data_IF_245715375914
#
_entry.id   IF_245715375914
#
_cell.length_a   1.000
_cell.length_b   1.000
_cell.length_c   1.000
_cell.angle_alpha   90.00
_cell.angle_beta   90.00
_cell.angle_gamma   90.00
#
_symmetry.space_group_name_H-M   'P 1'
#
loop_
_entity.id
_entity.type
_entity.pdbx_description
1 polymer ?
#
# COMPACT_ATOMS: atom_id res chain seq x y z
N UNK A 1 84.07 26.86 -0.31
CA UNK A 1 82.54 27.18 -0.18
C UNK A 1 81.77 26.38 -0.37
N UNK A 2 81.36 26.02 0.34
CA UNK A 2 80.37 24.25 0.10
C UNK A 2 79.00 24.64 0.50
N UNK A 3 77.88 25.17 -0.68
CA UNK A 3 76.57 25.81 -0.29
C UNK A 3 76.00 24.00 -0.37
N UNK A 4 75.49 24.14 0.85
CA UNK A 4 74.53 22.65 1.39
C UNK A 4 73.30 22.83 1.04
N UNK A 5 72.22 22.83 0.27
CA UNK A 5 71.09 22.50 0.22
C UNK A 5 70.85 21.86 0.48
N UNK A 6 69.67 22.27 1.60
CA UNK A 6 68.62 21.30 2.36
C UNK A 6 67.41 21.33 1.58
N UNK A 7 67.52 20.06 0.51
CA UNK A 7 65.79 20.15 0.00
C UNK A 7 65.25 19.67 0.69
N UNK A 8 64.22 20.68 1.52
CA UNK A 8 63.41 19.85 2.41
C UNK A 8 62.06 19.12 1.10
N UNK A 9 62.49 17.44 1.26
CA UNK A 9 60.99 16.72 1.01
C UNK A 9 59.72 17.66 1.66
N UNK A 10 58.84 18.18 0.93
CA UNK A 10 57.42 18.75 1.58
C UNK A 10 56.75 17.35 1.79
N UNK A 11 56.55 17.10 2.59
CA UNK A 11 55.64 15.79 3.38
C UNK A 11 54.27 16.15 2.32
N UNK A 12 54.07 15.24 1.25
CA UNK A 12 52.65 14.99 0.71
C UNK A 12 51.42 14.23 1.83
N UNK A 13 51.65 14.37 3.21
CA UNK A 13 50.67 13.71 4.00
C UNK A 13 49.91 14.47 3.91
N UNK A 14 50.29 15.95 4.10
CA UNK A 14 49.03 16.92 4.37
C UNK A 14 47.56 16.93 3.89
N UNK A 15 47.73 17.12 2.51
CA UNK A 15 46.44 16.77 1.53
C UNK A 15 45.69 15.47 1.79
N UNK A 16 46.20 14.09 2.09
CA UNK A 16 45.61 12.79 2.00
C UNK A 16 44.71 13.13 3.76
N UNK A 17 45.01 13.82 4.51
CA UNK A 17 44.32 14.07 5.79
C UNK A 17 43.43 14.78 5.10
N UNK A 18 43.49 15.97 4.44
CA UNK A 18 42.31 17.02 4.20
C UNK A 18 40.89 16.02 3.39
N UNK A 19 42.08 15.17 2.16
CA UNK A 19 40.51 14.37 1.63
C UNK A 19 39.80 13.55 2.63
N UNK A 20 40.71 13.08 3.34
CA UNK A 20 39.75 11.61 4.29
C UNK A 20 38.93 12.47 5.16
N UNK A 21 39.34 13.44 5.72
CA UNK A 21 38.24 14.43 6.62
C UNK A 21 36.97 14.56 5.66
N UNK A 22 37.39 14.99 4.28
CA UNK A 22 36.44 15.87 3.64
C UNK A 22 35.62 13.97 3.16
N UNK A 23 36.22 12.99 3.05
CA UNK A 23 35.27 11.86 2.83
C UNK A 23 34.15 11.59 3.94
N UNK A 24 34.64 11.92 5.05
CA UNK A 24 34.05 11.16 6.48
C UNK A 24 33.42 12.11 6.29
N UNK A 25 33.41 13.64 6.54
CA UNK A 25 31.96 14.41 6.46
C UNK A 25 31.00 14.51 5.24
N UNK A 26 31.42 14.25 3.99
CA UNK A 26 30.34 13.59 3.10
C UNK A 26 29.57 12.77 3.28
N UNK A 27 30.27 11.24 3.76
CA UNK A 27 29.90 10.04 3.90
C UNK A 27 28.51 10.41 5.94
N UNK A 28 29.17 11.16 6.44
CA UNK A 28 28.18 11.43 7.55
C UNK A 28 27.17 12.27 7.52
N UNK A 29 27.36 13.06 6.45
CA UNK A 29 26.27 13.76 6.17
C UNK A 29 25.46 13.20 4.78
N UNK A 30 25.80 12.55 4.16
CA UNK A 30 25.40 11.20 3.25
C UNK A 30 24.49 10.16 3.95
N UNK A 31 25.06 9.51 5.51
CA UNK A 31 23.99 8.85 6.18
C UNK A 31 23.40 9.65 6.91
N UNK A 32 23.33 10.75 7.28
CA UNK A 32 22.53 11.36 8.08
C UNK A 32 21.44 12.18 7.56
N UNK A 33 21.68 12.55 6.41
CA UNK A 33 20.30 12.35 5.17
C UNK A 33 19.22 11.23 4.78
N UNK A 34 20.10 10.20 5.05
CA UNK A 34 19.36 8.97 4.88
C UNK A 34 18.80 8.70 6.50
N UNK A 35 19.10 8.98 7.34
CA UNK A 35 18.63 9.14 8.57
C UNK A 35 17.56 9.73 8.64
N UNK A 36 17.47 10.99 8.39
CA UNK A 36 16.77 11.67 7.85
C UNK A 36 15.36 11.40 7.42
N UNK A 37 15.61 10.93 6.48
CA UNK A 37 14.57 10.72 5.08
C UNK A 37 13.89 9.61 5.90
N UNK A 38 14.49 8.42 6.09
CA UNK A 38 13.66 7.81 6.64
C UNK A 38 13.11 7.86 8.37
N UNK A 39 13.27 8.77 9.11
CA UNK A 39 12.69 8.83 10.32
C UNK A 39 11.34 9.83 9.92
N UNK A 40 11.59 10.90 8.68
CA UNK A 40 10.61 11.21 8.33
C UNK A 40 9.61 10.93 7.90
N UNK A 41 9.60 9.41 7.32
CA UNK A 41 8.48 8.44 6.66
C UNK A 41 7.79 7.61 7.69
N UNK A 42 8.84 7.07 8.42
CA UNK A 42 8.54 6.29 9.61
C UNK A 42 7.58 6.83 10.82
N UNK A 43 7.83 7.81 11.09
CA UNK A 43 7.50 8.97 12.18
C UNK A 43 6.23 9.80 11.33
N UNK A 44 5.34 9.56 10.25
CA UNK A 44 4.73 10.16 9.60
C UNK A 44 3.36 9.99 10.15
N UNK A 45 2.49 10.75 10.11
CA UNK A 45 1.05 11.24 10.82
C UNK A 45 -0.02 9.64 10.24
N UNK A 46 0.34 9.43 8.64
CA UNK A 46 -0.13 8.36 8.04
C UNK A 46 0.23 7.07 8.30
N UNK A 47 1.60 7.09 8.91
CA UNK A 47 1.85 5.88 9.48
C UNK A 47 1.45 5.42 10.70
N UNK A 48 1.65 6.66 11.64
CA UNK A 48 1.36 6.19 13.07
C UNK A 48 -0.62 6.77 13.11
N UNK A 49 -1.38 6.81 11.77
CA UNK A 49 -3.14 6.99 12.34
C UNK A 49 -3.23 5.24 12.95
N UNK A 50 -4.32 5.45 13.60
CA UNK A 50 -5.20 4.47 14.10
C UNK A 50 -5.65 3.10 13.09
N UNK A 51 -6.29 3.70 12.06
CA UNK A 51 -6.67 3.05 11.01
C UNK A 51 -6.87 3.90 9.76
N UNK A 52 -6.20 2.48 8.75
CA UNK A 52 -5.97 2.82 7.11
C UNK A 52 -6.80 2.35 6.25
N UNK A 53 -7.31 2.68 5.55
CA UNK A 53 -8.42 1.72 4.24
C UNK A 53 -7.64 2.07 3.00
N UNK A 54 -7.16 0.53 2.35
CA UNK A 54 -6.91 0.95 0.80
C UNK A 54 -8.22 0.07 0.39
N UNK A 55 -8.89 0.67 -0.87
CA UNK A 55 -10.00 0.34 -1.88
C UNK A 55 -8.73 -0.14 -3.00
N UNK A 56 -9.05 -1.68 -3.48
CA UNK A 56 -8.37 -1.90 -4.28
C UNK A 56 -8.84 -2.58 -5.64
N UNK A 57 -9.82 -2.23 -6.82
CA UNK A 57 -10.24 -2.54 -7.74
C UNK A 57 -9.31 -3.54 -8.59
N UNK A 58 -9.37 -4.56 -8.58
CA UNK A 58 -8.67 -5.51 -9.12
C UNK A 58 -9.72 -6.42 -9.85
N UNK A 59 -9.43 -6.88 -11.75
CA UNK A 59 -10.51 -8.04 -11.85
C UNK A 59 -11.87 -7.42 -11.64
N UNK A 60 -12.95 -8.31 -11.79
CA UNK A 60 -14.58 -7.98 -11.39
C UNK A 60 -14.75 -8.01 -9.79
N UNK A 61 -13.46 -7.47 -8.77
CA UNK A 61 -13.66 -7.48 -7.77
C UNK A 61 -13.06 -6.38 -6.91
N UNK A 62 -13.55 -6.08 -5.84
CA UNK A 62 -13.35 -4.80 -5.20
C UNK A 62 -12.56 -5.32 -3.57
N UNK A 63 -11.18 -5.37 -3.68
CA UNK A 63 -10.56 -6.15 -2.11
C UNK A 63 -10.73 -4.61 -1.24
N UNK A 64 -11.07 -4.72 -0.08
CA UNK A 64 -11.06 -3.78 1.33
C UNK A 64 -9.75 -3.94 1.94
N UNK A 65 -8.53 -3.38 2.16
CA UNK A 65 -7.66 -3.98 2.78
C UNK A 65 -7.59 -2.78 3.67
N UNK A 66 -8.12 -2.98 5.37
CA UNK A 66 -7.73 -2.54 6.07
C UNK A 66 -6.40 -2.69 6.92
N UNK A 67 -5.84 -1.92 7.68
CA UNK A 67 -4.91 -1.66 8.79
C UNK A 67 -5.35 -0.80 9.87
N UNK A 68 -5.25 -1.49 10.81
CA UNK A 68 -5.36 -1.57 12.23
C UNK A 68 -4.28 -1.32 12.91
N UNK A 69 -3.30 -0.26 13.26
CA UNK A 69 -2.55 0.16 13.76
C UNK A 69 -2.11 -0.58 15.34
N UNK A 70 -3.92 0.06 16.10
CA UNK A 70 -3.77 -0.06 17.44
C UNK A 70 -3.90 -1.65 17.32
N UNK A 71 -4.46 -2.55 17.14
CA UNK A 71 -4.69 -3.89 17.18
C UNK A 71 -3.46 -4.62 16.24
N UNK A 72 -2.71 -4.39 15.84
CA UNK A 72 -1.52 -4.61 14.89
C UNK A 72 -2.06 -5.97 13.58
N UNK A 73 -3.37 -5.48 12.85
CA UNK A 73 -3.85 -6.59 12.40
C UNK A 73 -4.00 -6.29 10.60
N UNK A 74 -4.47 -6.67 10.45
CA UNK A 74 -4.56 -6.11 8.72
C UNK A 74 -5.72 -6.90 8.21
N UNK A 75 -6.52 -6.98 7.41
CA UNK A 75 -7.78 -7.38 7.19
C UNK A 75 -8.66 -7.13 5.41
N UNK A 76 -8.11 -8.20 4.71
CA UNK A 76 -8.12 -8.02 3.65
C UNK A 76 -9.72 -8.77 3.17
N UNK A 77 -10.71 -8.13 2.67
CA UNK A 77 -12.16 -8.13 2.42
C UNK A 77 -11.82 -8.08 0.89
N UNK A 78 -12.60 -9.17 0.39
CA UNK A 78 -12.83 -9.31 -1.15
C UNK A 78 -14.83 -9.25 -1.32
N UNK A 79 -15.37 -8.74 -1.81
CA UNK A 79 -16.73 -7.83 -2.14
C UNK A 79 -16.55 -8.16 -3.73
N UNK A 80 -17.61 -8.72 -4.44
CA UNK A 80 -17.48 -8.69 -5.91
C UNK A 80 -18.17 -7.60 -6.21
N UNK A 81 -17.56 -6.93 -7.89
CA UNK A 81 -17.83 -5.41 -8.11
C UNK A 81 -19.93 -5.93 -8.32
N UNK A 82 -20.23 -4.21 -7.66
CA UNK A 82 -21.64 -4.65 -8.30
C UNK A 82 -22.80 -4.86 -7.06
N UNK A 83 -22.01 -5.58 -6.31
CA UNK A 83 -22.80 -5.99 -5.06
C UNK A 83 -23.40 -5.11 -4.42
N UNK A 84 -25.13 -5.27 -4.40
CA UNK A 84 -25.75 -4.67 -3.55
C UNK A 84 -26.45 -5.29 -1.99
N UNK A 85 -25.92 -4.27 -0.81
CA UNK A 85 -26.13 -4.53 0.36
C UNK A 85 -27.85 -4.53 0.86
N UNK A 86 -29.11 -5.05 0.90
CA UNK A 86 -30.35 -5.30 1.14
C UNK A 86 -30.24 -4.83 3.12
N UNK A 87 -30.92 -3.52 2.81
CA UNK A 87 -30.84 -2.92 3.83
C UNK A 87 -30.68 -1.42 3.58
N UNK A 88 -29.35 -0.89 3.50
CA UNK A 88 -29.56 0.29 3.02
C UNK A 88 -29.37 0.67 2.01
N UNK A 89 -29.29 0.02 0.69
CA UNK A 89 -29.43 -0.36 -0.73
C UNK A 89 -28.22 0.34 -1.50
N UNK A 90 -27.12 0.15 -0.49
CA UNK A 90 -25.63 0.63 -1.07
C UNK A 90 -25.28 0.09 -1.78
N UNK A 91 -24.68 0.06 -3.11
CA UNK A 91 -24.05 -0.91 -3.96
C UNK A 91 -22.86 -0.33 -4.12
N UNK A 92 -21.86 -0.97 -3.96
CA UNK A 92 -20.45 -1.12 -4.23
C UNK A 92 -20.03 -1.37 -5.25
N UNK A 93 -19.79 -0.14 -6.08
CA UNK A 93 -18.98 -0.55 -7.60
C UNK A 93 -17.30 0.34 -7.74
N UNK A 94 -16.56 -0.32 -8.97
CA UNK A 94 -15.69 0.13 -8.95
C UNK A 94 -15.79 1.51 -9.58
N UNK A 95 -16.91 2.09 -10.28
CA UNK A 95 -16.59 3.10 -10.88
C UNK A 95 -16.28 4.47 -10.29
N UNK A 96 -16.21 4.29 -8.81
CA UNK A 96 -15.54 5.92 -8.61
C UNK A 96 -15.46 4.56 -6.74
N UNK A 97 -14.18 4.74 -6.44
CA UNK A 97 -13.39 4.06 -5.67
C UNK A 97 -13.28 5.13 -4.38
N UNK A 98 -13.16 6.31 -4.20
CA UNK A 98 -13.68 7.07 -3.34
C UNK A 98 -15.26 6.63 -2.39
N UNK A 99 -16.05 6.93 -3.42
CA UNK A 99 -17.47 6.53 -3.21
C UNK A 99 -17.91 5.40 -2.42
N UNK A 100 -16.99 4.42 -3.15
CA UNK A 100 -17.30 2.64 -3.20
C UNK A 100 -16.42 2.73 -1.27
N UNK A 101 -14.72 3.39 -0.99
CA UNK A 101 -14.55 3.53 0.23
C UNK A 101 -15.55 4.01 1.88
N UNK A 102 -16.02 5.34 1.03
CA UNK A 102 -17.13 5.86 2.21
C UNK A 102 -18.16 5.04 2.04
N UNK A 103 -18.72 3.99 1.26
CA UNK A 103 -19.75 3.37 1.12
C UNK A 103 -19.65 2.35 2.01
N UNK A 104 -18.35 1.48 1.95
CA UNK A 104 -18.13 0.43 3.03
C UNK A 104 -17.97 0.91 4.26
N UNK A 105 -17.28 1.79 4.58
CA UNK A 105 -17.31 2.20 6.02
C UNK A 105 -18.41 3.00 6.99
N UNK A 106 -19.39 3.41 5.92
CA UNK A 106 -20.84 3.60 6.13
C UNK A 106 -21.57 1.53 6.52
N UNK A 107 -21.17 1.41 5.76
CA UNK A 107 -22.08 0.06 5.40
C UNK A 107 -21.82 -0.89 6.88
N UNK A 108 -20.51 -0.91 7.08
CA UNK A 108 -19.62 -2.01 8.02
C UNK A 108 -19.29 -1.25 9.99
N UNK A 109 -20.17 -0.03 9.35
CA UNK A 109 -19.74 1.29 10.44
C UNK A 109 -18.04 1.85 11.23
N UNK A 110 -17.64 1.23 9.74
CA UNK A 110 -16.25 1.19 10.39
C UNK A 110 -15.63 3.37 10.11
N UNK A 111 -14.32 3.17 10.96
CA UNK A 111 -13.72 4.71 10.90
C UNK A 111 -12.63 4.01 9.97
N UNK A 112 -11.99 4.98 9.41
CA UNK A 112 -10.47 5.16 8.90
C UNK A 112 -9.88 6.77 8.60
N UNK A 113 -8.68 6.77 9.47
CA UNK A 113 -7.74 7.97 9.39
C UNK A 113 -7.48 8.57 8.24
N UNK A 114 -7.34 7.17 7.18
CA UNK A 114 -6.71 7.61 5.88
C UNK A 114 -7.30 6.75 5.11
N UNK A 115 -7.61 6.81 3.93
CA UNK A 115 -8.03 6.09 2.61
C UNK A 115 -7.44 6.51 1.17
N UNK A 116 -7.22 5.34 0.99
CA UNK A 116 -6.46 4.76 0.04
C UNK A 116 -7.11 4.09 -1.47
N UNK A 117 -6.61 4.66 -2.78
CA UNK A 117 -7.78 4.07 -4.21
C UNK A 117 -6.71 3.48 -5.14
N UNK A 118 -6.96 2.60 -5.78
CA UNK A 118 -6.24 1.97 -6.94
C UNK A 118 -6.97 0.88 -7.79
N UNK A 119 -6.68 1.72 -8.93
CA UNK A 119 -7.18 0.83 -9.92
C UNK A 119 -5.99 -0.26 -10.16
N UNK A 120 -5.59 -1.74 -9.73
CA UNK A 120 -4.45 -2.68 -10.26
C UNK A 120 -5.38 -3.55 -11.17
N UNK A 121 -4.16 -3.26 -12.08
CA UNK A 121 -4.21 -4.29 -13.40
C UNK A 121 -3.00 -5.30 -13.22
N UNK A 122 -3.63 -6.72 -14.03
CA UNK A 122 -2.22 -7.28 -14.23
C UNK A 122 -1.11 -7.00 -14.18
N UNK A 123 -0.69 -6.03 -15.67
CA UNK A 123 0.53 -5.45 -15.35
C UNK A 123 0.85 -4.25 -14.60
N UNK A 124 0.46 -3.75 -13.57
CA UNK A 124 0.64 -3.19 -12.28
C UNK A 124 1.03 -3.98 -11.39
N UNK A 125 0.13 -4.87 -11.08
CA UNK A 125 0.27 -5.80 -10.07
C UNK A 125 1.74 -6.62 -10.39
N UNK A 126 1.79 -7.48 -11.61
CA UNK A 126 3.43 -8.08 -11.50
C UNK A 126 4.75 -6.78 -11.68
N UNK A 127 4.42 -5.30 -11.76
CA UNK A 127 5.41 -4.78 -11.51
C UNK A 127 5.72 -4.33 -10.57
N UNK A 128 4.70 -3.97 -9.43
CA UNK A 128 4.68 -4.13 -8.08
C UNK A 128 5.59 -5.47 -7.34
N UNK A 129 4.89 -6.04 -7.28
CA UNK A 129 5.48 -7.71 -6.99
C UNK A 129 7.22 -7.72 -7.33
N UNK A 130 7.77 -7.32 -8.41
CA UNK A 130 9.03 -7.31 -9.36
C UNK A 130 9.54 -6.31 -8.43
N UNK A 131 9.08 -4.98 -8.09
CA UNK A 131 10.06 -4.09 -7.22
C UNK A 131 9.75 -4.02 -5.61
N UNK A 132 9.21 -5.20 -5.09
CA UNK A 132 8.68 -5.88 -3.53
C UNK A 132 9.67 -7.56 -3.71
N UNK A 133 10.72 -7.64 -4.52
CA UNK A 133 11.61 -8.83 -4.77
C UNK A 133 10.45 -9.68 -4.33
N UNK A 134 9.24 -10.26 -4.90
CA UNK A 134 8.31 -11.12 -5.08
C UNK A 134 8.24 -12.13 -6.07
N UNK A 135 8.55 -13.39 -6.09
CA UNK A 135 9.41 -14.47 -7.23
C UNK A 135 8.49 -14.83 -7.81
N UNK A 136 7.33 -15.51 -7.48
CA UNK A 136 6.07 -16.62 -7.66
C UNK A 136 4.94 -16.53 -8.63
N UNK A 137 4.31 -15.95 -7.60
CA UNK A 137 2.78 -15.81 -8.30
C UNK A 137 2.14 -14.45 -8.61
N UNK A 138 1.52 -14.36 -9.77
CA UNK A 138 1.16 -13.14 -10.62
C UNK A 138 -0.37 -12.53 -9.68
N UNK A 139 -0.95 -11.38 -10.26
CA UNK A 139 -1.97 -10.63 -9.77
C UNK A 139 -1.87 -10.18 -8.71
N UNK A 140 -3.17 -9.86 -8.01
CA UNK A 140 -3.29 -9.63 -6.08
C UNK A 140 -2.94 -10.53 -5.15
N UNK A 141 -2.92 -11.91 -5.45
CA UNK A 141 -2.59 -12.69 -4.64
C UNK A 141 -0.65 -12.49 -4.49
N UNK A 142 -0.40 -12.29 -6.02
CA UNK A 142 1.22 -12.12 -5.71
C UNK A 142 1.44 -11.28 -4.92
N UNK A 143 0.69 -9.76 -5.25
CA UNK A 143 0.95 -8.52 -4.61
C UNK A 143 0.97 -8.84 -2.75
N UNK A 144 0.11 -9.59 -2.21
CA UNK A 144 -0.27 -9.43 -1.25
C UNK A 144 0.30 -10.45 -0.67
N UNK A 145 0.87 -11.32 -1.27
CA UNK A 145 2.10 -12.46 -0.67
C UNK A 145 3.77 -11.36 -0.81
N UNK A 146 3.92 -10.42 -1.67
CA UNK A 146 4.86 -10.01 -1.95
C UNK A 146 5.08 -8.84 -0.88
N UNK A 147 3.58 -8.38 -0.37
CA UNK A 147 3.70 -7.42 0.43
C UNK A 147 3.85 -7.85 1.99
N UNK A 148 3.96 -9.22 2.35
CA UNK A 148 3.61 -9.83 3.27
C UNK A 148 5.50 -10.20 3.61
N UNK A 149 6.24 -10.90 2.66
CA UNK A 149 7.47 -11.48 2.56
C UNK A 149 8.52 -9.69 2.24
N UNK A 150 8.10 -8.92 2.08
CA UNK A 150 8.55 -7.78 1.88
C UNK A 150 9.11 -7.24 3.17
N UNK A 151 10.23 -7.12 3.54
CA UNK A 151 11.22 -6.48 4.52
C UNK A 151 11.65 -5.02 4.44
N UNK A 152 11.29 -4.22 4.38
CA UNK A 152 11.42 -2.64 4.18
C UNK A 152 12.54 -2.12 4.87
N UNK A 153 13.52 -2.21 4.25
CA UNK A 153 15.03 -1.31 5.23
C UNK A 153 15.03 -0.32 4.97
N UNK A 154 16.12 0.39 5.03
CA UNK A 154 16.34 2.27 5.10
C UNK A 154 17.15 2.56 3.86
N UNK A 155 17.23 1.39 2.34
CA UNK A 155 17.75 1.84 1.39
C UNK A 155 16.62 2.35 0.56
N UNK A 156 15.43 1.26 0.94
CA UNK A 156 14.08 1.19 0.13
C UNK A 156 13.41 2.51 0.19
N UNK A 157 13.71 3.62 1.46
CA UNK A 157 12.96 4.79 1.11
C UNK A 157 13.41 5.53 -0.08
N UNK A 158 14.47 4.64 -0.75
CA UNK A 158 14.92 5.90 -1.96
C UNK A 158 14.22 4.95 -3.53
N UNK A 159 13.61 3.99 -3.34
CA UNK A 159 12.98 3.21 -4.16
C UNK A 159 11.57 3.29 -3.97
N UNK A 160 10.95 3.86 -3.13
CA UNK A 160 9.66 4.48 -2.78
C UNK A 160 8.96 5.38 -4.02
N UNK A 161 10.12 6.10 -4.03
CA UNK A 161 9.34 7.53 -5.23
C UNK A 161 9.01 6.71 -6.38
N UNK A 162 9.92 5.52 -7.02
CA UNK A 162 10.10 4.88 -8.39
C UNK A 162 8.90 4.17 -8.07
N UNK A 163 8.45 3.49 -7.32
CA UNK A 163 7.07 2.57 -6.77
C UNK A 163 5.70 3.62 -7.26
N UNK A 164 5.76 4.70 -6.46
CA UNK A 164 4.87 5.69 -6.26
C UNK A 164 4.66 6.38 -7.62
N UNK A 165 5.70 5.98 -8.58
CA UNK A 165 5.43 6.79 -9.82
C UNK A 165 4.86 5.69 -10.76
N UNK A 166 5.40 4.76 -10.89
CA UNK A 166 4.64 3.10 -11.44
C UNK A 166 3.43 3.55 -11.27
N UNK A 167 2.89 3.52 -10.07
CA UNK A 167 1.32 2.95 -9.54
C UNK A 167 0.40 4.52 -10.31
N UNK A 168 1.27 5.72 -10.71
CA UNK A 168 0.62 7.08 -10.91
C UNK A 168 0.59 6.57 -12.52
N UNK A 169 1.71 6.11 -12.99
CA UNK A 169 1.65 5.54 -14.46
C UNK A 169 0.20 5.18 -15.14
N UNK A 170 0.25 3.61 -14.42
CA UNK A 170 -0.74 2.71 -14.82
C UNK A 170 -2.46 3.56 -14.20
N UNK A 171 -2.47 3.86 -13.11
CA UNK A 171 -3.41 4.65 -12.75
C UNK A 171 -3.34 5.96 -12.25
N UNK A 172 -3.62 7.25 -12.84
CA UNK A 172 -3.42 8.67 -12.30
C UNK A 172 -4.27 9.22 -11.12
N UNK A 173 -5.71 8.08 -11.29
CA UNK A 173 -6.30 8.77 -10.02
C UNK A 173 -6.42 7.71 -8.66
N UNK A 174 -4.87 6.91 -8.52
CA UNK A 174 -4.81 6.73 -7.65
C UNK A 174 -4.34 8.02 -6.28
N UNK A 175 -4.21 7.89 -5.35
CA UNK A 175 -4.37 9.18 -4.07
C UNK A 175 -3.19 8.08 -3.21
N UNK A 176 -2.53 7.00 -3.65
CA UNK A 176 -1.20 6.36 -2.85
C UNK A 176 0.06 7.58 -3.15
N UNK A 177 0.08 7.71 -1.86
CA UNK A 177 1.86 8.57 -1.51
C UNK A 177 2.86 7.38 -0.89
N UNK A 178 3.92 8.24 -0.86
CA UNK A 178 4.89 7.34 0.16
C UNK A 178 4.93 6.69 0.94
N UNK A 179 4.03 7.58 1.78
CA UNK A 179 4.04 7.52 3.43
C UNK A 179 2.64 6.57 3.22
N UNK A 180 1.38 6.30 3.00
CA UNK A 180 0.67 5.24 2.44
C UNK A 180 1.06 3.88 2.15
N UNK A 181 1.93 3.60 1.11
CA UNK A 181 2.44 2.63 0.88
C UNK A 181 3.37 1.95 1.55
N UNK A 182 4.11 2.97 2.09
CA UNK A 182 5.56 2.70 3.71
C UNK A 182 4.37 2.02 4.46
N UNK A 183 3.07 2.33 5.02
CA UNK A 183 2.40 1.90 5.94
C UNK A 183 1.65 0.80 5.20
N UNK A 184 1.45 0.30 4.17
CA UNK A 184 0.83 -0.71 4.04
C UNK A 184 2.38 -1.87 4.24
N UNK A 185 3.18 -1.71 3.38
CA UNK A 185 4.47 -2.47 3.14
C UNK A 185 4.46 -2.77 4.99
N UNK A 186 4.83 -2.08 5.81
CA UNK A 186 4.94 -2.25 6.90
C UNK A 186 4.19 -2.91 7.55
N UNK A 187 2.81 -3.03 7.36
CA UNK A 187 1.74 -3.46 8.21
C UNK A 187 1.60 -4.68 7.91
N UNK A 188 1.80 -5.20 6.55
CA UNK A 188 1.94 -6.50 6.08
C UNK A 188 2.64 -7.46 6.57
N UNK A 189 4.12 -6.84 6.64
CA UNK A 189 5.17 -7.38 6.93
C UNK A 189 5.59 -7.41 8.69
N UNK A 190 4.35 -7.10 9.25
CA UNK A 190 4.78 -7.10 10.50
C UNK A 190 3.64 -7.67 11.65
N UNK A 191 2.47 -7.54 11.05
CA UNK A 191 0.91 -7.73 11.41
C UNK A 191 0.56 -8.84 10.90
N UNK A 192 -0.72 -8.95 12.34
CA UNK A 192 -1.30 -10.49 11.58
C UNK A 192 -2.35 -10.22 10.52
N UNK A 193 -2.39 -11.32 9.80
CA UNK A 193 -3.16 -11.31 8.30
C UNK A 193 -4.27 -11.75 8.23
N UNK A 194 -5.79 -11.09 8.21
CA UNK A 194 -6.52 -11.68 7.96
C UNK A 194 -7.00 -11.79 6.36
N UNK A 195 -6.74 -12.86 5.60
CA UNK A 195 -6.82 -12.95 4.26
C UNK A 195 -8.00 -12.88 4.11
N UNK A 196 -8.71 -12.76 2.67
CA UNK A 196 -10.09 -12.76 2.02
C UNK A 196 -10.64 -14.11 1.90
N UNK A 197 -10.07 -14.89 2.09
CA UNK A 197 -9.87 -16.53 1.76
C UNK A 197 -11.77 -16.73 3.44
N UNK A 198 -11.24 -16.12 4.21
CA UNK A 198 -12.17 -16.26 5.31
C UNK A 198 -12.89 -14.78 5.04
N UNK A 199 -12.72 -13.79 4.76
CA UNK A 199 -13.29 -12.26 4.38
C UNK A 199 -14.30 -11.87 3.22
N UNK A 200 -14.59 -13.34 2.75
CA UNK A 200 -15.64 -13.14 1.48
C UNK A 200 -16.98 -12.73 1.23
N UNK A 201 -17.64 -12.07 0.93
CA UNK A 201 -19.13 -12.25 1.24
C UNK A 201 -19.50 -12.74 0.24
N UNK A 202 -20.43 -13.73 -0.21
CA UNK A 202 -21.13 -14.59 -0.96
C UNK A 202 -22.29 -13.90 -1.29
N UNK A 203 -22.42 -13.83 -2.85
CA UNK A 203 -23.64 -13.50 -3.11
C UNK A 203 -25.15 -14.65 -2.89
N UNK A 204 -26.49 -13.39 -2.49
CA UNK A 204 -27.58 -14.94 -2.48
C UNK A 204 -27.97 -15.53 -3.96
N UNK A 205 -27.47 -15.43 -4.60
CA UNK A 205 -27.61 -16.07 -5.79
C UNK A 205 -26.05 -16.25 -7.07
N UNK A 206 -25.76 -17.34 -7.75
CA UNK A 206 -24.59 -17.25 -8.38
C UNK A 206 -24.48 -16.37 -9.52
N UNK A 207 -25.88 -16.27 -10.14
CA UNK A 207 -26.15 -15.11 -11.47
C UNK A 207 -26.57 -13.59 -10.49
N UNK A 208 -26.53 -12.89 -11.21
CA UNK A 208 -26.99 -11.53 -10.48
C UNK A 208 -28.66 -11.45 -11.29
N UNK A 209 -29.59 -11.08 -10.50
CA UNK A 209 -31.08 -10.79 -10.54
C UNK A 209 -31.21 -9.92 -12.02
N UNK A 210 -31.73 -10.40 -12.70
CA UNK A 210 -32.28 -9.59 -14.05
C UNK A 210 -33.87 -8.63 -13.67
N UNK A 211 -33.82 -7.76 -13.02
CA UNK A 211 -35.11 -7.13 -13.36
C UNK A 211 -35.09 -6.07 -13.98
N UNK A 212 -36.61 -5.95 -14.65
CA UNK A 212 -37.24 -5.92 -15.91
C UNK A 212 -38.08 -4.51 -15.49
N UNK A 213 -37.76 -3.68 -15.69
CA UNK A 213 -38.43 -2.46 -15.46
C UNK A 213 -39.09 -1.54 -16.89
N UNK A 214 -39.82 -2.13 -17.42
CA UNK A 214 -40.94 -1.68 -18.60
C UNK A 214 -39.80 -2.33 -19.95
N UNK A 215 -39.08 -0.82 -20.36
CA UNK A 215 -37.96 -1.33 -21.76
C UNK A 215 -36.69 -1.84 -21.10
N UNK A 216 -36.49 -1.27 -19.72
CA UNK A 216 -34.77 -1.38 -19.07
C UNK A 216 -34.64 -2.57 -18.51
N UNK A 217 -33.39 -3.42 -18.67
CA UNK A 217 -33.28 -4.63 -17.67
C UNK A 217 -32.13 -4.03 -16.55
N UNK A 218 -32.17 -4.07 -15.57
CA UNK A 218 -30.87 -4.15 -15.05
C UNK A 218 -30.75 -5.15 -14.16
N UNK A 219 -29.62 -5.56 -14.03
CA UNK A 219 -28.83 -6.68 -13.08
C UNK A 219 -28.53 -6.13 -11.86
N UNK A 220 -28.77 -6.91 -10.90
CA UNK A 220 -28.32 -6.57 -9.71
C UNK A 220 -27.88 -7.83 -8.95
N UNK A 221 -26.17 -7.46 -8.07
CA UNK A 221 -26.31 -9.02 -7.56
C UNK A 221 -26.53 -8.23 -6.13
N UNK A 222 -26.94 -9.50 -4.70
CA UNK A 222 -27.35 -9.19 -3.74
C UNK A 222 -26.24 -10.27 -2.92
N UNK A 223 -25.82 -9.31 -1.77
CA UNK A 223 -24.97 -9.84 -0.70
C UNK A 223 -25.92 -10.71 0.34
N UNK A 224 -24.71 -11.79 0.57
CA UNK A 224 -25.83 -12.37 1.61
C UNK A 224 -26.06 -11.82 3.07
N UNK A 225 -27.26 -11.84 3.75
CA UNK A 225 -27.59 -10.87 4.77
C UNK A 225 -26.80 -11.23 5.94
N UNK A 226 -26.78 -13.06 6.09
CA UNK A 226 -26.20 -13.69 7.23
C UNK A 226 -25.05 -13.29 7.51
N UNK A 227 -23.95 -13.51 5.84
CA UNK A 227 -22.83 -13.39 6.05
C UNK A 227 -22.09 -11.64 5.87
N UNK A 228 -22.95 -10.97 5.65
CA UNK A 228 -23.00 -9.58 6.04
C UNK A 228 -22.47 -9.37 7.52
N UNK A 229 -23.85 -9.71 8.37
CA UNK A 229 -23.77 -9.60 9.47
C UNK A 229 -22.59 -10.45 10.47
N UNK A 230 -22.31 -11.07 9.91
CA UNK A 230 -21.03 -12.11 10.67
C UNK A 230 -19.89 -10.88 10.42
N UNK A 231 -19.82 -10.92 9.04
CA UNK A 231 -18.36 -10.08 8.57
C UNK A 231 -18.25 -8.68 9.42
N UNK A 232 -19.47 -7.87 9.40
CA UNK A 232 -19.32 -6.53 10.37
C UNK A 232 -18.93 -6.79 11.98
N UNK A 233 -19.38 -7.88 12.43
CA UNK A 233 -18.99 -8.41 13.83
C UNK A 233 -17.08 -8.37 13.66
N UNK A 234 -16.95 -9.60 12.98
CA UNK A 234 -15.60 -9.46 12.53
C UNK A 234 -14.54 -8.60 12.24
N UNK A 235 -14.87 -7.12 11.75
CA UNK A 235 -14.47 -5.91 11.32
C UNK A 235 -14.29 -5.02 12.41
N UNK A 236 -15.06 -4.89 13.17
CA UNK A 236 -15.06 -4.39 14.38
C UNK A 236 -13.41 -4.19 15.39
#
# INVERSE_FOLDING_TARGET
MANVYLGSKKKKRSKFWISLIIIIVAVVAFFGFFFYRYSRLTKSPVVSADALTYVVSYSEDLYFIRVLNNNRKVMVMKIQNGTTFPGQYITLTSDNLEIAARNFLNLFELKSDVNYYLYLSDNLANELISKLNGTTSQGIDGLLTALKNSKFNMWEVFTLGGVINTIKDYDRSSNIDQEGFYALINAFSKYAITNYDKLTIPLVLDEPLQINIGTQKLERKYADVGAFQRMKEILE
#
